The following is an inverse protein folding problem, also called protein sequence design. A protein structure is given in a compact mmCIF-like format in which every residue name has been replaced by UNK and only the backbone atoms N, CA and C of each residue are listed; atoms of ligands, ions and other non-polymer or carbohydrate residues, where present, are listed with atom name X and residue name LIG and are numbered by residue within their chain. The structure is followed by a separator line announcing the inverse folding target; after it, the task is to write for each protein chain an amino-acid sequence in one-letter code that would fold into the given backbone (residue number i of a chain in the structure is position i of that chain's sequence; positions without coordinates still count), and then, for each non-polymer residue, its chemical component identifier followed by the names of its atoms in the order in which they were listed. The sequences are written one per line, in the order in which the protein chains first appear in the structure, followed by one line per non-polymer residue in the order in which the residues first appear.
data_IF_202788666557
#
_entry.id   IF_202788666557
#
_cell.length_a   1.000
_cell.length_b   1.000
_cell.length_c   1.000
_cell.angle_alpha   90.00
_cell.angle_beta   90.00
_cell.angle_gamma   90.00
#
_symmetry.space_group_name_H-M   'P 1'
#
loop_
_entity.id
_entity.type
_entity.pdbx_description
1 polymer ?
#
# COMPACT_ATOMS: atom_id res chain seq x y z
N UNK A 1 -21.37 -12.51 45.59
CA UNK A 1 -20.32 -13.75 45.42
C UNK A 1 -19.57 -13.78 44.42
N UNK A 2 -18.63 -13.07 43.81
CA UNK A 2 -17.82 -13.88 42.92
C UNK A 2 -15.74 -13.50 43.05
N UNK A 3 -16.13 -14.86 43.59
CA UNK A 3 -14.85 -15.38 43.83
C UNK A 3 -14.52 -16.64 42.57
N UNK A 4 -13.34 -17.01 42.31
CA UNK A 4 -12.03 -18.09 41.55
C UNK A 4 -11.80 -17.08 40.28
N UNK A 5 -11.09 -16.89 39.81
CA UNK A 5 -9.75 -17.32 39.87
C UNK A 5 -9.28 -18.84 39.46
N UNK A 6 -9.80 -19.18 38.16
CA UNK A 6 -9.67 -19.96 37.22
C UNK A 6 -7.94 -20.43 36.79
N UNK A 7 -7.78 -21.46 38.33
CA UNK A 7 -6.34 -21.84 38.38
C UNK A 7 -5.64 -22.47 37.19
N UNK A 8 -4.90 -22.77 36.61
CA UNK A 8 -3.55 -23.51 36.24
C UNK A 8 -4.34 -24.87 35.79
N UNK A 9 -5.24 -25.01 34.41
CA UNK A 9 -4.95 -26.76 34.05
C UNK A 9 -3.51 -27.09 33.45
N UNK A 10 -3.05 -28.07 33.93
CA UNK A 10 -2.15 -29.01 33.90
C UNK A 10 -1.76 -29.46 32.28
N UNK A 11 -0.30 -29.43 32.11
CA UNK A 11 0.91 -29.90 32.29
C UNK A 11 0.00 -31.85 31.74
N UNK A 12 0.84 -32.36 30.87
CA UNK A 12 1.52 -33.58 30.02
C UNK A 12 0.38 -33.46 29.00
N UNK A 13 0.91 -33.99 28.34
CA UNK A 13 0.85 -35.08 26.94
C UNK A 13 2.02 -35.00 26.03
N UNK A 14 3.04 -35.84 26.61
CA UNK A 14 4.01 -36.31 25.66
C UNK A 14 3.60 -37.65 24.81
N UNK A 15 3.33 -37.87 23.08
CA UNK A 15 4.43 -38.73 22.71
C UNK A 15 3.75 -38.95 21.59
N UNK A 16 5.15 -38.82 20.49
CA UNK A 16 5.16 -39.59 19.55
C UNK A 16 4.12 -40.26 18.42
N UNK A 17 3.83 -39.77 17.15
CA UNK A 17 4.00 -40.77 15.92
C UNK A 17 5.42 -39.69 14.78
N UNK A 18 6.11 -41.13 14.89
CA UNK A 18 6.11 -41.55 13.40
C UNK A 18 6.66 -40.74 12.97
N UNK A 19 8.04 -41.05 12.19
CA UNK A 19 9.22 -40.94 10.96
C UNK A 19 8.61 -41.77 10.07
N UNK A 20 8.40 -41.58 8.87
CA UNK A 20 8.64 -42.47 7.51
C UNK A 20 8.87 -41.93 6.42
N UNK A 21 10.17 -41.64 5.82
CA UNK A 21 10.35 -41.70 4.18
C UNK A 21 9.94 -40.58 3.40
N UNK A 22 10.84 -40.02 2.89
CA UNK A 22 11.55 -40.29 1.36
C UNK A 22 10.99 -40.03 0.04
N UNK A 23 11.10 -38.66 -0.52
CA UNK A 23 11.46 -38.26 -1.76
C UNK A 23 11.43 -37.36 -1.87
N UNK A 24 11.91 -35.97 -3.21
CA UNK A 24 12.62 -36.76 -3.99
C UNK A 24 12.74 -35.06 -4.38
N UNK A 25 14.30 -35.35 -5.35
CA UNK A 25 14.66 -34.33 -6.26
C UNK A 25 15.82 -33.41 -6.07
N UNK A 26 17.06 -33.05 -6.38
CA UNK A 26 17.87 -32.21 -6.02
C UNK A 26 17.25 -30.85 -7.34
N UNK A 27 18.77 -29.77 -6.86
CA UNK A 27 18.66 -28.83 -7.71
C UNK A 27 18.29 -27.56 -7.68
N UNK A 28 18.48 -26.57 -6.74
CA UNK A 28 18.61 -25.33 -7.53
C UNK A 28 19.65 -24.86 -6.65
N UNK A 29 20.66 -24.89 -7.81
CA UNK A 29 22.20 -24.22 -7.76
C UNK A 29 21.80 -22.85 -7.40
N UNK A 30 21.86 -22.48 -6.49
CA UNK A 30 21.87 -20.71 -6.28
C UNK A 30 23.35 -20.31 -6.89
N UNK A 31 23.35 -20.08 -7.98
CA UNK A 31 24.17 -19.38 -8.68
C UNK A 31 24.39 -18.01 -8.10
N UNK A 32 25.45 -17.52 -6.93
CA UNK A 32 26.00 -16.40 -6.54
C UNK A 32 26.84 -15.63 -7.55
N UNK A 33 26.04 -15.22 -8.15
CA UNK A 33 26.46 -13.68 -9.13
C UNK A 33 27.13 -12.84 -8.04
N UNK A 34 27.98 -13.12 -7.77
CA UNK A 34 29.14 -11.74 -7.39
C UNK A 34 28.89 -10.85 -7.70
N UNK A 35 28.05 -9.72 -7.69
CA UNK A 35 28.13 -8.45 -7.85
C UNK A 35 29.78 -7.82 -7.19
N UNK A 36 30.37 -7.25 -7.62
CA UNK A 36 31.97 -7.11 -7.26
C UNK A 36 31.10 -5.26 -6.67
N UNK A 37 32.07 -4.82 -5.92
CA UNK A 37 31.84 -3.82 -4.96
C UNK A 37 31.69 -1.95 -5.75
N UNK A 38 31.39 -1.75 -4.34
CA UNK A 38 31.37 0.14 -4.25
C UNK A 38 30.03 0.53 -3.63
N UNK A 39 31.02 1.51 -2.82
CA UNK A 39 30.43 2.66 -2.03
C UNK A 39 29.36 2.28 -0.89
N UNK A 40 29.52 2.44 0.46
CA UNK A 40 28.67 2.95 1.41
C UNK A 40 28.03 4.27 0.99
N UNK A 41 27.22 4.19 0.10
CA UNK A 41 26.17 4.75 -0.62
C UNK A 41 25.39 5.72 0.55
N UNK A 42 25.40 6.30 1.12
CA UNK A 42 23.76 6.97 1.59
C UNK A 42 23.03 6.90 0.91
N UNK A 43 21.92 5.53 1.28
CA UNK A 43 20.77 5.08 0.57
C UNK A 43 19.92 6.43 0.81
N UNK A 44 20.06 7.07 0.21
CA UNK A 44 19.04 8.24 -0.07
C UNK A 44 17.78 7.50 -0.42
N UNK A 45 16.69 7.43 0.67
CA UNK A 45 15.80 6.74 1.48
C UNK A 45 14.57 7.30 -0.05
N UNK A 46 14.35 6.67 -1.13
CA UNK A 46 13.01 7.50 -1.70
C UNK A 46 12.04 7.80 -0.98
N UNK A 47 11.55 9.51 -1.07
CA UNK A 47 10.61 9.41 -0.05
C UNK A 47 9.33 8.70 -0.84
N UNK A 48 8.24 8.32 0.14
CA UNK A 48 6.86 7.51 -0.52
C UNK A 48 6.82 8.15 -1.34
N UNK A 49 6.23 7.28 -2.78
CA UNK A 49 5.96 7.52 -3.57
C UNK A 49 4.36 8.18 -3.48
N UNK A 50 3.90 9.50 -3.63
CA UNK A 50 2.40 9.91 -3.23
C UNK A 50 2.01 9.04 -4.62
N UNK A 51 0.56 9.01 -3.98
CA UNK A 51 -0.46 8.41 -4.66
C UNK A 51 -1.19 9.65 -5.87
N UNK A 52 -1.32 9.53 -7.08
CA UNK A 52 -1.24 10.90 -7.68
C UNK A 52 -2.54 9.41 -8.98
N UNK A 53 -3.49 10.35 -9.09
CA UNK A 53 -4.51 10.06 -10.53
C UNK A 53 -4.94 11.74 -11.08
N UNK A 54 -5.10 11.64 -12.77
CA UNK A 54 -5.49 12.04 -13.66
C UNK A 54 -6.83 12.39 -13.82
N UNK A 55 -7.87 13.43 -13.80
CA UNK A 55 -9.26 13.22 -14.41
C UNK A 55 -9.44 14.35 -15.32
N UNK A 56 -9.89 13.60 -16.32
CA UNK A 56 -10.10 14.23 -17.37
C UNK A 56 -11.68 14.74 -17.65
N UNK A 57 -12.03 15.77 -17.58
CA UNK A 57 -13.31 16.24 -17.83
C UNK A 57 -13.29 17.43 -18.77
N UNK A 58 -14.47 17.02 -19.39
CA UNK A 58 -14.71 17.95 -21.36
C UNK A 58 -13.21 18.74 -21.79
N UNK A 59 -12.17 17.93 -21.78
CA UNK A 59 -10.74 18.38 -22.78
C UNK A 59 -10.16 19.19 -21.75
N UNK A 60 -10.21 19.05 -20.19
CA UNK A 60 -9.66 19.84 -19.13
C UNK A 60 -9.05 18.51 -18.89
N UNK A 61 -8.05 18.43 -17.90
CA UNK A 61 -6.97 17.26 -17.02
C UNK A 61 -6.86 18.20 -15.89
N UNK A 62 -7.33 17.15 -14.62
CA UNK A 62 -6.70 18.09 -13.26
C UNK A 62 -6.30 16.36 -12.72
N UNK A 63 -5.15 17.38 -12.26
CA UNK A 63 -3.75 16.09 -11.47
C UNK A 63 -4.23 16.03 -10.23
N UNK A 64 -4.23 15.63 -9.67
CA UNK A 64 -4.95 15.26 -8.03
C UNK A 64 -3.67 14.45 -7.66
N UNK A 65 -3.06 14.74 -6.32
CA UNK A 65 -2.15 13.62 -5.62
C UNK A 65 -1.79 13.78 -4.41
N UNK A 66 -1.64 12.69 -3.30
CA UNK A 66 -1.24 13.03 -1.91
C UNK A 66 -0.07 13.78 -1.81
N UNK A 67 0.29 14.18 -2.53
CA UNK A 67 1.98 15.60 -2.13
C UNK A 67 3.04 14.09 -1.48
N UNK A 68 3.08 13.92 -0.52
CA UNK A 68 4.07 12.89 0.39
C UNK A 68 4.35 11.41 0.43
N UNK A 69 3.05 11.16 1.13
CA UNK A 69 3.05 9.87 1.62
C UNK A 69 2.47 8.97 0.41
N UNK A 70 2.84 7.46 1.05
CA UNK A 70 2.16 6.16 0.00
C UNK A 70 0.22 6.21 0.29
N UNK A 71 -0.28 7.08 -0.55
CA UNK A 71 -2.05 6.84 -0.71
C UNK A 71 -2.79 6.20 -1.67
N UNK A 72 -3.61 6.28 -1.43
CA UNK A 72 -5.24 5.78 -2.76
C UNK A 72 -5.49 7.30 -3.12
N UNK A 73 -5.64 6.80 -4.55
CA UNK A 73 -6.85 7.33 -4.70
C UNK A 73 -8.21 6.62 -5.53
N UNK A 74 -9.02 7.43 -5.07
CA UNK A 74 -10.55 6.64 -5.28
C UNK A 74 -11.10 7.22 -6.48
N UNK A 75 -11.73 6.91 -7.02
CA UNK A 75 -12.20 7.01 -8.41
C UNK A 75 -14.01 7.09 -8.51
N UNK A 76 -14.49 8.18 -8.30
CA UNK A 76 -15.74 8.01 -8.29
C UNK A 76 -16.34 8.16 -9.91
N UNK A 77 -17.30 6.57 -10.68
CA UNK A 77 -17.95 6.71 -11.70
C UNK A 77 -19.53 6.74 -11.94
N UNK A 78 -19.99 7.26 -12.98
CA UNK A 78 -21.63 7.74 -13.79
C UNK A 78 -21.73 5.96 -14.21
N UNK A 79 -22.81 6.22 -14.40
CA UNK A 79 -23.36 4.81 -14.73
C UNK A 79 -22.80 4.15 -16.29
N UNK A 80 -22.32 5.14 -16.82
CA UNK A 80 -21.81 4.52 -17.91
C UNK A 80 -20.35 4.45 -18.33
N UNK A 81 -19.82 4.43 -16.75
CA UNK A 81 -18.00 4.09 -16.60
C UNK A 81 -17.52 5.28 -16.39
N UNK A 82 -17.98 6.38 -16.76
CA UNK A 82 -16.48 7.70 -16.56
C UNK A 82 -16.67 8.09 -15.40
N UNK A 83 -15.32 8.06 -15.29
CA UNK A 83 -14.68 8.92 -14.23
C UNK A 83 -15.11 9.92 -13.95
N UNK A 84 -16.02 10.78 -13.16
CA UNK A 84 -16.30 12.11 -12.91
C UNK A 84 -15.57 13.03 -11.54
N UNK A 85 -15.27 12.04 -10.83
CA UNK A 85 -14.71 12.64 -9.39
C UNK A 85 -13.27 11.83 -8.88
N UNK A 86 -12.33 12.10 -8.23
CA UNK A 86 -11.33 11.53 -8.02
C UNK A 86 -10.58 12.22 -6.62
N UNK A 87 -10.22 11.38 -5.86
CA UNK A 87 -9.99 11.86 -4.02
C UNK A 87 -8.32 11.05 -3.85
N UNK A 88 -7.87 11.69 -4.04
CA UNK A 88 -6.60 11.12 -2.77
C UNK A 88 -6.62 11.28 -2.05
N UNK A 89 -6.26 10.28 -1.12
CA UNK A 89 -5.78 10.25 0.53
C UNK A 89 -5.00 9.06 0.83
N UNK A 90 -3.58 9.47 1.80
CA UNK A 90 -2.88 9.12 2.55
C UNK A 90 -2.98 9.00 4.26
N UNK A 91 -3.62 9.35 4.43
CA UNK A 91 -4.45 9.64 5.70
C UNK A 91 -3.62 10.87 6.60
N UNK A 92 -2.75 11.44 5.91
CA UNK A 92 -2.38 12.72 6.60
C UNK A 92 -2.96 13.98 5.52
N UNK A 93 -2.81 13.94 4.45
CA UNK A 93 -3.01 14.38 2.97
C UNK A 93 -3.98 14.08 2.26
N UNK A 94 -4.62 15.06 1.77
CA UNK A 94 -6.02 15.48 0.81
C UNK A 94 -6.09 15.83 -0.18
N UNK A 95 -6.42 15.56 -1.81
CA UNK A 95 -6.40 15.80 -2.96
C UNK A 95 -7.53 15.53 -3.46
N UNK A 96 -8.57 16.63 -3.86
CA UNK A 96 -9.97 15.92 -4.47
C UNK A 96 -10.01 16.86 -5.81
N UNK A 97 -10.62 16.12 -7.04
CA UNK A 97 -10.88 16.99 -8.32
C UNK A 97 -12.47 15.93 -8.41
N UNK A 98 -13.66 17.00 -9.47
CA UNK A 98 -14.62 16.44 -9.63
C UNK A 98 -15.11 17.78 -11.50
N UNK A 99 -15.26 16.51 -12.28
CA UNK A 99 -15.70 17.36 -13.38
C UNK A 99 -16.84 18.51 -13.45
N UNK A 100 -17.51 18.40 -12.24
CA UNK A 100 -18.51 19.83 -11.99
C UNK A 100 -17.62 21.20 -11.79
N UNK A 101 -16.93 20.77 -10.50
CA UNK A 101 -16.22 21.87 -9.86
C UNK A 101 -14.83 22.38 -9.95
N UNK A 102 -14.09 21.11 -11.18
CA UNK A 102 -12.72 21.01 -11.15
C UNK A 102 -11.95 21.01 -9.92
N UNK A 103 -10.65 21.32 -9.40
CA UNK A 103 -10.37 21.37 -8.55
C UNK A 103 -10.52 21.29 -7.09
N UNK A 104 -11.23 20.53 -5.92
CA UNK A 104 -11.78 20.47 -4.95
C UNK A 104 -10.61 21.20 -4.06
N UNK A 105 -11.34 20.63 -2.50
CA UNK A 105 -10.67 20.90 -1.37
C UNK A 105 -8.78 19.40 -0.87
N UNK A 106 -8.04 20.42 -1.03
CA UNK A 106 -6.83 20.32 -0.43
C UNK A 106 -6.56 20.47 0.78
N UNK A 107 -5.45 19.49 1.42
CA UNK A 107 -5.22 19.58 2.91
C UNK A 107 -3.41 18.93 2.49
N UNK A 108 -3.14 19.50 3.96
CA UNK A 108 -1.24 19.21 4.03
C UNK A 108 -0.77 19.39 2.79
N UNK A 109 -0.05 18.39 2.03
CA UNK A 109 0.93 17.74 1.16
C UNK A 109 0.19 18.42 -0.15
N UNK A 110 -1.11 17.42 -0.01
CA UNK A 110 -2.39 17.54 -1.13
C UNK A 110 -2.28 18.28 -2.17
N UNK A 111 -1.99 18.14 -3.80
CA UNK A 111 -2.07 18.98 -4.42
C UNK A 111 -3.15 18.33 -5.74
N UNK A 112 -3.95 19.40 -6.32
CA UNK A 112 -4.91 19.55 -6.76
C UNK A 112 -4.25 20.78 -8.27
N UNK A 113 -4.32 20.60 -9.77
CA UNK A 113 -3.69 21.47 -10.93
C UNK A 113 -4.74 20.75 -11.66
N UNK A 114 -4.68 22.22 -12.65
CA UNK A 114 -5.05 21.97 -13.78
C UNK A 114 -4.34 21.73 -14.75
N UNK A 115 -4.19 21.12 -15.89
CA UNK A 115 -3.42 20.94 -17.00
C UNK A 115 -4.33 21.31 -18.26
#
# INVERSE_FOLDING_TARGET
MKGDLMRVMDLAIASVFAATILASAPAFAVEKKAVPGGSVGIRKVAPPIAAGNTLECGGKAYKVKTGTNAGTCKQSKDSAGNVYQVICNDGENHASASCRTGCGETSGAGDCDIK
#
